data_IF_333876767202
#
_entry.id   IF_333876767202
#
_cell.length_a   1.000
_cell.length_b   1.000
_cell.length_c   1.000
_cell.angle_alpha   90.00
_cell.angle_beta   90.00
_cell.angle_gamma   90.00
#
_symmetry.space_group_name_H-M   'P 1'
#
loop_
_entity.id
_entity.type
_entity.pdbx_description
1 polymer ?
#
# COMPACT_ATOMS: atom_id res chain seq x y z
N UNK A 1 0.05 7.98 4.19
CA UNK A 1 1.41 8.13 3.16
C UNK A 1 1.29 7.61 1.95
N UNK A 2 0.59 6.19 1.52
CA UNK A 2 1.02 5.18 0.74
C UNK A 2 0.10 5.85 -0.92
N UNK A 3 -0.61 6.87 -0.36
CA UNK A 3 -1.32 7.23 -1.53
C UNK A 3 -0.75 8.86 -1.85
N UNK A 4 0.17 9.66 -0.80
CA UNK A 4 1.31 10.16 -1.38
C UNK A 4 2.28 9.62 -2.62
N UNK A 5 2.77 9.02 -2.16
CA UNK A 5 3.89 7.67 -3.03
C UNK A 5 3.29 8.00 -4.75
N UNK A 6 1.89 7.99 -5.08
CA UNK A 6 1.15 7.66 -6.07
C UNK A 6 1.33 9.09 -7.12
N UNK A 7 1.26 10.04 -6.24
CA UNK A 7 1.40 11.39 -6.50
C UNK A 7 2.36 11.87 -7.37
N UNK A 8 3.52 11.77 -5.98
CA UNK A 8 4.65 11.92 -6.92
C UNK A 8 5.98 11.35 -6.48
N UNK A 9 6.05 10.45 -7.17
CA UNK A 9 6.89 9.14 -6.46
C UNK A 9 8.38 9.57 -5.70
N UNK A 10 8.88 10.48 -6.68
CA UNK A 10 10.45 10.80 -6.39
C UNK A 10 10.12 12.01 -4.73
N UNK A 11 9.35 12.87 -4.86
CA UNK A 11 9.44 13.59 -3.90
C UNK A 11 9.13 12.61 -2.39
N UNK A 12 8.25 11.72 -2.88
CA UNK A 12 7.70 11.02 -1.51
C UNK A 12 8.83 10.31 -1.60
N UNK A 13 9.96 9.71 -2.08
CA UNK A 13 10.74 8.43 -2.16
C UNK A 13 12.06 9.62 -0.96
N UNK A 14 11.90 10.86 -1.87
CA UNK A 14 13.03 11.58 -1.44
C UNK A 14 12.55 12.13 0.74
N UNK A 15 11.72 12.62 0.61
CA UNK A 15 11.14 12.52 2.18
C UNK A 15 11.06 11.73 2.84
N UNK A 16 10.80 10.61 2.55
CA UNK A 16 10.98 9.12 2.96
C UNK A 16 12.39 8.64 3.66
N UNK A 17 13.31 8.81 2.75
CA UNK A 17 14.85 9.05 2.87
C UNK A 17 15.51 9.42 3.85
N UNK A 18 15.06 11.23 3.79
CA UNK A 18 15.46 12.01 4.63
C UNK A 18 15.30 11.70 5.74
N UNK A 19 13.84 10.92 6.02
CA UNK A 19 13.54 11.09 7.57
C UNK A 19 13.94 9.65 8.35
N UNK A 20 14.16 8.86 7.44
CA UNK A 20 14.46 7.52 8.02
C UNK A 20 16.00 7.17 7.90
N UNK A 21 16.69 7.63 6.81
CA UNK A 21 18.16 7.42 7.08
C UNK A 21 19.31 9.02 6.80
N UNK A 22 20.43 8.25 7.00
CA UNK A 22 21.65 9.09 6.66
C UNK A 22 21.55 9.65 5.58
N UNK A 23 21.94 10.92 5.36
CA UNK A 23 22.17 11.48 4.26
C UNK A 23 23.54 10.75 3.61
N UNK A 24 23.53 10.65 1.95
CA UNK A 24 24.47 9.89 1.47
C UNK A 24 23.83 7.96 1.13
N UNK A 25 23.13 7.52 2.64
CA UNK A 25 23.14 6.02 2.49
C UNK A 25 22.04 5.43 1.22
N UNK A 26 21.29 6.00 0.72
CA UNK A 26 20.51 6.02 0.12
C UNK A 26 20.30 6.39 -1.62
N UNK A 27 21.61 7.26 -1.64
CA UNK A 27 21.32 7.76 -3.04
C UNK A 27 22.72 6.47 -3.87
N UNK A 28 22.40 6.34 -5.12
CA UNK A 28 23.31 5.82 -5.79
C UNK A 28 23.25 6.33 -6.92
N UNK A 29 24.77 6.01 -7.49
CA UNK A 29 25.36 6.37 -9.03
C UNK A 29 23.95 6.01 -10.29
N UNK A 30 23.57 6.26 -11.15
CA UNK A 30 22.86 6.03 -12.09
C UNK A 30 23.82 4.36 -13.10
N UNK A 31 24.89 4.76 -13.26
CA UNK A 31 25.39 3.18 -13.68
C UNK A 31 25.44 2.49 -12.62
N UNK A 32 25.51 2.46 -11.37
CA UNK A 32 24.90 1.54 -10.53
C UNK A 32 24.51 0.12 -11.21
N UNK A 33 24.71 -1.00 -10.20
CA UNK A 33 24.08 -2.06 -10.73
C UNK A 33 22.32 -2.03 -10.21
N UNK A 34 22.15 -1.71 -8.94
CA UNK A 34 20.74 -1.18 -7.88
C UNK A 34 20.04 -0.60 -8.91
N UNK A 35 20.56 0.51 -9.38
CA UNK A 35 19.50 1.74 -10.12
C UNK A 35 19.11 0.98 -11.85
N UNK A 36 20.15 0.43 -12.41
CA UNK A 36 20.27 0.06 -13.75
C UNK A 36 18.88 -1.26 -13.53
N UNK A 37 19.12 -2.46 -12.53
CA UNK A 37 18.21 -3.33 -12.36
C UNK A 37 17.16 -2.92 -11.89
N UNK A 38 16.70 -2.11 -10.89
CA UNK A 38 15.59 -1.69 -10.22
C UNK A 38 15.66 0.05 -10.43
N UNK A 39 14.78 0.21 -11.41
CA UNK A 39 14.74 1.57 -11.38
C UNK A 39 13.95 2.55 -11.13
N UNK A 40 13.70 3.78 -11.17
CA UNK A 40 12.67 4.26 -10.20
C UNK A 40 11.11 3.76 -10.92
N UNK A 41 11.05 3.69 -11.96
CA UNK A 41 9.54 3.22 -12.40
C UNK A 41 8.85 1.86 -11.79
N UNK A 42 10.41 1.04 -11.83
CA UNK A 42 10.01 -0.18 -11.37
C UNK A 42 9.39 -0.33 -9.51
N UNK A 43 9.91 0.74 -8.92
CA UNK A 43 9.37 0.94 -7.10
C UNK A 43 8.28 1.29 -7.63
N UNK A 44 7.72 2.71 -8.45
CA UNK A 44 6.70 3.50 -8.47
C UNK A 44 5.68 2.20 -9.23
N UNK A 45 5.80 1.04 -10.19
CA UNK A 45 4.74 -0.05 -10.37
C UNK A 45 4.60 -0.57 -9.39
N UNK A 46 5.76 -1.00 -8.35
CA UNK A 46 5.63 -2.44 -7.56
C UNK A 46 4.24 -1.80 -6.11
N UNK A 47 4.47 -0.28 -6.27
CA UNK A 47 4.16 0.26 -5.00
C UNK A 47 2.55 0.65 -5.58
N UNK A 48 2.04 0.83 -6.65
CA UNK A 48 0.92 0.87 -7.61
C UNK A 48 -0.02 -0.26 -7.32
N UNK A 49 0.78 -1.44 -7.49
CA UNK A 49 0.29 -2.64 -7.23
C UNK A 49 -0.15 -3.00 -5.92
N UNK A 50 0.56 -3.16 -5.20
CA UNK A 50 0.57 -2.76 -3.66
C UNK A 50 -0.31 -2.29 -3.41
N UNK A 51 -0.92 -0.71 -3.53
CA UNK A 51 -2.36 -0.06 -3.04
C UNK A 51 -3.29 -0.50 -3.84
N UNK A 52 -3.18 -0.77 -4.62
CA UNK A 52 -4.72 -1.37 -5.25
C UNK A 52 -4.95 -2.46 -5.03
N UNK A 53 -4.30 -3.88 -4.60
CA UNK A 53 -4.43 -5.03 -4.03
C UNK A 53 -4.59 -4.92 -2.78
N UNK A 54 -3.84 -4.26 -1.43
CA UNK A 54 -4.62 -3.80 -0.61
C UNK A 54 -5.68 -2.98 -0.18
N UNK A 55 -6.18 -2.00 -1.37
CA UNK A 55 -7.30 -1.50 -1.52
C UNK A 55 -8.62 -2.89 -1.21
N UNK A 56 -8.13 -3.75 -2.28
CA UNK A 56 -9.50 -4.82 -2.88
C UNK A 56 -9.31 -5.83 -1.92
N UNK A 57 -8.33 -6.46 -1.31
CA UNK A 57 -8.44 -7.28 -0.24
C UNK A 57 -9.36 -6.32 0.99
N UNK A 58 -9.16 -5.27 1.63
CA UNK A 58 -9.74 -4.14 2.72
C UNK A 58 -10.95 -4.46 2.48
N UNK A 59 -11.82 -4.14 1.14
CA UNK A 59 -12.66 -4.15 0.77
C UNK A 59 -13.67 -5.18 0.70
N UNK A 60 -12.85 -6.30 0.44
CA UNK A 60 -13.47 -7.48 0.21
C UNK A 60 -13.56 -7.93 1.73
N UNK A 61 -12.80 -7.94 2.84
CA UNK A 61 -12.90 -8.04 4.06
C UNK A 61 -14.14 -7.18 4.85
N UNK A 62 -14.21 -6.03 4.47
CA UNK A 62 -15.15 -5.63 5.01
C UNK A 62 -16.54 -5.59 4.37
N UNK A 63 -16.95 -6.39 2.98
CA UNK A 63 -18.15 -6.97 2.97
C UNK A 63 -18.81 -8.17 3.56
N UNK A 64 -17.29 -8.45 3.78
CA UNK A 64 -17.41 -10.20 4.15
C UNK A 64 -18.01 -9.86 5.75
N UNK A 65 -16.92 -8.90 6.62
CA UNK A 65 -17.24 -8.76 7.76
C UNK A 65 -19.13 -7.97 8.10
N UNK A 66 -18.95 -6.88 7.05
CA UNK A 66 -21.02 -6.95 6.97
C UNK A 66 -21.75 -7.71 6.82
N UNK A 67 -21.67 -8.93 5.86
CA UNK A 67 -22.72 -9.89 5.95
C UNK A 67 -22.73 -10.83 6.94
N UNK A 68 -21.35 -11.15 7.69
CA UNK A 68 -21.59 -11.79 8.80
C UNK A 68 -22.20 -11.50 9.74
N UNK A 69 -21.98 -9.85 10.31
CA UNK A 69 -22.68 -9.17 11.04
C UNK A 69 -24.46 -8.81 10.66
N UNK A 70 -24.90 -9.07 9.51
CA UNK A 70 -26.08 -8.98 9.14
C UNK A 70 -26.68 -10.53 9.42
N UNK A 71 -26.03 -11.54 8.90
CA UNK A 71 -26.13 -12.85 9.12
C UNK A 71 -26.51 -12.98 10.83
N UNK A 72 -25.93 -12.60 11.36
CA UNK A 72 -25.79 -13.09 12.97
C UNK A 72 -26.90 -12.19 13.46
N UNK A 73 -27.51 -10.79 12.97
CA UNK A 73 -28.38 -10.02 13.31
C UNK A 73 -29.86 -10.64 13.15
N UNK A 74 -29.95 -11.06 12.21
CA UNK A 74 -30.97 -12.18 11.21
C UNK A 74 -31.32 -13.27 12.32
N UNK A 75 -30.11 -14.28 12.69
CA UNK A 75 -29.82 -15.17 13.67
C UNK A 75 -30.73 -14.72 14.73
N UNK A 76 -29.71 -14.04 15.54
CA UNK A 76 -30.87 -13.85 16.79
C UNK A 76 -32.08 -13.29 16.98
N UNK A 77 -32.55 -12.46 15.94
CA UNK A 77 -33.93 -12.24 15.96
C UNK A 77 -34.74 -13.09 15.59
N UNK A 78 -34.64 -13.76 15.00
CA UNK A 78 -35.25 -15.10 15.12
C UNK A 78 -35.16 -16.41 15.52
N UNK A 79 -34.48 -16.32 16.51
CA UNK A 79 -34.16 -17.27 17.49
C UNK A 79 -35.00 -16.84 18.75
N UNK A 80 -35.40 -15.53 19.23
CA UNK A 80 -35.47 -14.79 20.16
C UNK A 80 -37.15 -14.61 20.25
N UNK A 81 -38.02 -15.33 19.13
CA UNK A 81 -39.21 -15.69 19.33
C UNK A 81 -39.53 -17.39 19.20
#
# INVERSE_FOLDING_TARGET
MLILLTLNFSASFVQFHTLFFQQGTWQFSEDSLLIRTFPEQFFFAFFRTVIVNSAITALFLLVLMLLAFLYTNYYVKNRAF
#
